data_IF_957371906095
#
_entry.id   IF_957371906095
#
_cell.length_a   1.000
_cell.length_b   1.000
_cell.length_c   1.000
_cell.angle_alpha   90.00
_cell.angle_beta   90.00
_cell.angle_gamma   90.00
#
_symmetry.space_group_name_H-M   'P 1'
#
loop_
_entity.id
_entity.type
_entity.pdbx_description
1 polymer ?
#
# COMPACT_ATOMS: atom_id res chain seq x y z
N UNK A 1 -4.31 -33.48 8.69
CA UNK A 1 -3.29 -33.31 7.28
C UNK A 1 -2.78 -32.29 7.63
N UNK A 2 -1.23 -32.26 7.58
CA UNK A 2 -0.51 -31.16 7.85
C UNK A 2 -0.96 -29.77 7.62
N UNK A 3 -1.95 -29.41 6.01
CA UNK A 3 -1.84 -28.54 5.34
C UNK A 3 -2.98 -27.92 5.85
N UNK A 4 -3.96 -28.64 6.43
CA UNK A 4 -5.24 -27.70 7.41
C UNK A 4 -4.68 -26.57 8.52
N UNK A 5 -3.75 -27.46 9.57
CA UNK A 5 -3.16 -26.59 10.14
C UNK A 5 -2.57 -25.36 9.64
N UNK A 6 -1.74 -25.54 8.99
CA UNK A 6 -1.59 -24.02 8.01
C UNK A 6 -1.81 -23.45 7.07
N UNK A 7 -3.37 -23.78 6.49
CA UNK A 7 -4.57 -23.00 6.13
C UNK A 7 -4.97 -22.27 6.94
N UNK A 8 -5.55 -22.56 8.14
CA UNK A 8 -6.10 -21.75 9.32
C UNK A 8 -4.87 -20.79 9.96
N UNK A 9 -3.85 -20.88 10.04
CA UNK A 9 -2.30 -20.25 10.51
C UNK A 9 -3.01 -18.88 9.11
N UNK A 10 -3.36 -19.13 7.80
CA UNK A 10 -2.82 -18.31 6.86
C UNK A 10 -4.22 -17.34 7.02
N UNK A 11 -5.13 -18.24 7.04
CA UNK A 11 -5.85 -16.80 7.21
C UNK A 11 -6.24 -16.14 8.48
N UNK A 12 -5.47 -16.64 10.06
CA UNK A 12 -5.53 -15.37 11.07
C UNK A 12 -4.81 -14.71 10.65
N UNK A 13 -3.30 -15.26 10.19
CA UNK A 13 -2.20 -14.28 9.73
C UNK A 13 -2.85 -13.12 8.58
N UNK A 14 -3.67 -13.42 7.74
CA UNK A 14 -4.02 -12.54 6.67
C UNK A 14 -5.04 -11.98 7.47
N UNK A 15 -5.75 -12.24 8.01
CA UNK A 15 -7.21 -10.77 9.02
C UNK A 15 -6.24 -9.93 9.59
N UNK A 16 -5.52 -10.46 10.59
CA UNK A 16 -4.53 -9.82 11.41
C UNK A 16 -3.93 -8.68 10.94
N UNK A 17 -3.06 -9.45 9.59
CA UNK A 17 -2.19 -8.19 8.81
C UNK A 17 -2.95 -7.41 7.99
N UNK A 18 -4.12 -7.58 7.65
CA UNK A 18 -5.56 -6.69 7.09
C UNK A 18 -5.65 -5.82 7.97
N UNK A 19 -5.80 -6.47 9.18
CA UNK A 19 -6.49 -5.23 10.58
C UNK A 19 -5.74 -3.91 10.96
N UNK A 20 -4.34 -4.74 11.04
CA UNK A 20 -2.99 -3.68 11.29
C UNK A 20 -2.85 -2.45 9.80
N UNK A 21 -2.77 -3.14 8.33
CA UNK A 21 -2.88 -2.50 7.67
C UNK A 21 -4.13 -1.32 7.23
N UNK A 22 -5.33 -1.39 7.89
CA UNK A 22 -6.32 -0.83 8.00
C UNK A 22 -5.84 0.44 8.31
N UNK A 23 -5.48 0.47 9.83
CA UNK A 23 -4.78 1.09 10.46
C UNK A 23 -4.07 2.30 9.66
N UNK A 24 -3.13 1.87 8.91
CA UNK A 24 -2.06 2.46 8.10
C UNK A 24 -2.39 3.41 7.12
N UNK A 25 -3.86 3.35 6.65
CA UNK A 25 -4.18 3.77 5.36
C UNK A 25 -4.78 3.21 4.15
N UNK A 26 -4.24 1.67 4.22
CA UNK A 26 -4.98 0.66 3.34
C UNK A 26 -6.55 0.38 3.18
N UNK A 27 -6.68 -0.29 2.36
CA UNK A 27 -8.04 -0.73 2.47
C UNK A 27 -8.12 -1.74 1.12
N UNK A 28 -9.35 -2.47 1.17
CA UNK A 28 -9.78 -3.26 -0.07
C UNK A 28 -8.69 -3.68 -0.74
N UNK A 29 -8.14 -4.70 0.77
CA UNK A 29 -7.21 -5.70 0.27
C UNK A 29 -7.09 -7.01 0.02
N UNK A 30 -6.72 -7.54 -1.22
CA UNK A 30 -6.51 -8.50 -1.62
C UNK A 30 -5.04 -9.17 -1.49
N UNK A 31 -4.65 -10.18 -1.19
CA UNK A 31 -3.39 -10.96 -0.26
C UNK A 31 -3.11 -11.87 -1.17
N UNK A 32 -2.01 -12.14 -1.73
CA UNK A 32 -1.78 -13.43 -2.38
C UNK A 32 -0.13 -13.80 -1.98
N UNK A 33 0.21 -14.77 -2.09
CA UNK A 33 1.75 -15.17 -1.64
C UNK A 33 1.83 -16.63 -2.43
N UNK A 34 3.07 -16.68 -2.67
CA UNK A 34 3.78 -18.44 -2.92
C UNK A 34 4.66 -18.36 -2.61
N UNK A 35 4.78 -19.69 -1.80
CA UNK A 35 6.66 -20.18 -1.33
C UNK A 35 6.27 -21.73 -0.89
N UNK A 36 7.01 -22.01 -0.53
CA UNK A 36 8.21 -21.73 0.33
C UNK A 36 9.20 -22.13 -0.13
N UNK A 37 10.52 -21.71 0.01
CA UNK A 37 11.34 -22.29 -0.79
C UNK A 37 12.17 -21.93 -2.30
N UNK A 38 11.81 -21.38 -2.93
CA UNK A 38 12.03 -21.42 -4.38
C UNK A 38 12.31 -20.04 -4.86
N UNK A 39 12.80 -19.65 -5.53
CA UNK A 39 13.46 -18.47 -6.41
C UNK A 39 12.24 -17.64 -7.06
N UNK A 40 11.77 -16.42 -6.29
CA UNK A 40 10.25 -16.12 -6.78
C UNK A 40 8.99 -16.29 -6.36
N UNK A 41 9.53 -16.83 -4.71
CA UNK A 41 8.58 -16.73 -3.74
C UNK A 41 8.42 -15.58 -3.09
N UNK A 42 7.31 -15.27 -2.40
CA UNK A 42 7.26 -14.06 -1.82
C UNK A 42 5.64 -14.22 -1.47
N UNK A 43 5.31 -12.42 -0.98
CA UNK A 43 3.57 -12.88 -0.58
C UNK A 43 3.60 -10.63 -1.13
N UNK A 44 2.34 -10.64 -1.94
CA UNK A 44 1.89 -9.83 -2.37
C UNK A 44 0.53 -9.11 -1.83
N UNK A 45 0.25 -7.63 -2.30
CA UNK A 45 -1.43 -7.17 -1.88
C UNK A 45 -1.68 -6.02 -2.77
N UNK A 46 -2.50 -6.01 -3.44
CA UNK A 46 -3.43 -5.17 -3.57
C UNK A 46 -4.66 -3.89 -3.15
N UNK A 47 -4.80 -3.37 -3.59
CA UNK A 47 -5.95 -2.38 -2.67
C UNK A 47 -5.82 -0.91 -2.61
N UNK A 48 -6.55 -0.05 -2.21
CA UNK A 48 -6.68 1.42 -2.27
C UNK A 48 -6.13 1.76 -1.17
N UNK A 49 -5.03 2.94 -1.62
CA UNK A 49 -4.68 3.51 -0.49
C UNK A 49 -5.29 5.14 0.27
N UNK A 50 -5.53 5.54 1.07
CA UNK A 50 -5.98 7.38 1.90
C UNK A 50 -4.99 7.40 2.12
N UNK A 51 -4.55 8.90 1.10
CA UNK A 51 -3.35 9.15 1.35
C UNK A 51 -2.88 9.85 2.65
N UNK A 52 -4.11 10.49 3.43
CA UNK A 52 -4.20 11.30 4.18
C UNK A 52 -3.55 10.42 5.51
N UNK A 53 -4.30 9.06 5.64
CA UNK A 53 -4.30 8.07 6.66
C UNK A 53 -2.89 7.47 6.33
N UNK A 54 -2.81 7.39 5.19
CA UNK A 54 -1.31 6.30 5.05
C UNK A 54 -0.24 7.23 5.65
N UNK A 55 -0.56 8.87 5.37
CA UNK A 55 0.48 9.98 5.51
C UNK A 55 0.93 9.92 7.21
N UNK A 56 0.07 10.01 7.94
CA UNK A 56 -0.76 10.27 9.39
C UNK A 56 0.32 8.97 9.96
N UNK A 57 -0.09 7.63 9.27
CA UNK A 57 0.40 6.79 10.06
C UNK A 57 2.14 6.73 9.69
N UNK A 58 2.43 7.38 9.36
CA UNK A 58 3.68 6.57 8.25
C UNK A 58 4.95 8.57 8.24
N UNK A 59 5.27 8.62 9.58
CA UNK A 59 5.77 9.77 9.65
C UNK A 59 7.30 10.13 9.31
N UNK A 60 7.78 8.93 9.07
CA UNK A 60 9.23 9.35 8.04
C UNK A 60 8.52 9.53 6.87
N UNK A 61 7.61 9.01 6.27
CA UNK A 61 7.25 9.50 4.45
C UNK A 61 6.43 10.79 4.55
N UNK A 62 5.99 11.21 5.67
CA UNK A 62 5.43 12.45 6.09
C UNK A 62 6.29 14.09 5.95
N UNK A 63 7.59 13.47 6.88
CA UNK A 63 8.30 14.40 6.95
C UNK A 63 9.05 14.51 5.81
N UNK A 64 9.46 13.72 4.88
CA UNK A 64 10.11 13.80 4.12
C UNK A 64 9.37 14.52 2.33
N UNK A 65 7.96 14.73 3.15
CA UNK A 65 6.95 15.06 2.15
C UNK A 65 5.90 15.75 2.35
N UNK A 66 6.50 16.81 2.96
CA UNK A 66 5.84 17.57 4.20
C UNK A 66 4.83 18.46 2.99
N UNK A 67 5.02 18.98 2.09
CA UNK A 67 4.24 19.97 1.59
C UNK A 67 2.98 18.95 0.57
N UNK A 68 3.44 17.69 0.17
CA UNK A 68 1.78 17.08 0.13
C UNK A 68 1.11 16.36 1.09
N UNK A 69 1.74 16.40 2.31
CA UNK A 69 1.09 16.52 3.25
C UNK A 69 -0.26 17.36 3.80
N UNK A 70 0.80 18.77 4.07
CA UNK A 70 -0.42 20.05 4.13
C UNK A 70 -1.05 19.86 2.86
N UNK A 71 -0.98 19.70 1.65
CA UNK A 71 -2.01 19.59 0.31
C UNK A 71 -2.99 18.73 0.81
N UNK A 72 -3.17 17.39 1.44
CA UNK A 72 -4.24 17.09 1.81
C UNK A 72 -4.83 16.97 2.97
N UNK A 73 -4.17 17.38 3.87
CA UNK A 73 -4.92 18.16 5.24
C UNK A 73 -5.79 19.07 5.37
N UNK A 74 -7.43 18.77 5.70
CA UNK A 74 -8.37 19.86 6.00
C UNK A 74 -7.52 21.11 6.48
N UNK A 75 -8.37 22.48 6.19
CA UNK A 75 -8.14 23.14 7.22
C UNK A 75 -9.11 23.44 7.65
N UNK A 76 -9.83 23.67 9.35
CA UNK A 76 -10.65 23.76 9.99
C UNK A 76 -12.45 23.98 9.32
N UNK A 77 -12.24 22.82 8.50
CA UNK A 77 -13.56 22.25 8.39
C UNK A 77 -14.22 22.58 6.69
N UNK A 78 -12.66 23.44 5.69
CA UNK A 78 -12.63 23.41 4.39
C UNK A 78 -12.20 22.21 4.29
N UNK A 79 -12.26 22.27 3.08
CA UNK A 79 -11.95 20.83 2.10
C UNK A 79 -10.27 21.00 2.09
N UNK A 80 -9.73 19.67 1.78
CA UNK A 80 -7.89 19.89 1.41
C UNK A 80 -7.61 20.95 -0.01
N UNK A 81 -6.40 21.29 0.14
CA UNK A 81 -6.22 22.27 -1.14
C UNK A 81 -5.84 21.14 -2.12
N UNK A 82 -5.52 19.85 -2.03
CA UNK A 82 -5.90 19.16 -3.06
C UNK A 82 -6.58 17.59 -2.36
N UNK A 83 -7.19 17.07 -3.30
CA UNK A 83 -7.66 15.59 -2.93
C UNK A 83 -7.14 14.39 -3.66
N UNK A 84 -6.12 13.84 -3.36
CA UNK A 84 -6.14 12.26 -4.05
C UNK A 84 -6.57 11.30 -3.44
N UNK A 85 -7.02 10.85 -4.77
CA UNK A 85 -8.18 10.10 -4.79
C UNK A 85 -7.81 8.61 -5.69
N UNK A 86 -8.46 7.49 -5.44
CA UNK A 86 -8.41 6.18 -6.56
C UNK A 86 -6.64 5.97 -6.69
N UNK A 87 -6.17 6.26 -5.07
CA UNK A 87 -4.67 5.61 -5.34
C UNK A 87 -4.98 4.02 -5.04
N UNK A 88 -4.08 3.30 -5.73
CA UNK A 88 -4.19 1.86 -5.78
C UNK A 88 -2.84 1.21 -5.96
N UNK A 89 -2.52 0.31 -5.06
CA UNK A 89 -2.08 -1.25 -5.63
C UNK A 89 -2.18 -2.12 -6.30
N UNK A 90 -1.68 -2.19 -7.44
CA UNK A 90 -2.22 -2.87 -8.95
C UNK A 90 -1.08 -3.74 -9.21
N UNK A 91 -1.21 -5.02 -9.76
CA UNK A 91 -0.25 -6.07 -10.15
C UNK A 91 0.00 -5.50 -11.56
N UNK A 92 1.51 -5.37 -12.05
CA UNK A 92 1.65 -5.06 -13.05
C UNK A 92 1.44 -5.81 -14.07
N UNK A 93 0.88 -5.53 -15.38
CA UNK A 93 0.85 -6.28 -16.49
C UNK A 93 1.50 -7.55 -17.00
N UNK A 94 1.57 -8.66 -17.21
CA UNK A 94 2.15 -9.65 -17.30
C UNK A 94 3.15 -10.49 -16.54
N UNK A 95 2.81 -9.71 -14.91
CA UNK A 95 3.33 -11.16 -13.88
C UNK A 95 2.56 -11.20 -12.54
N UNK A 96 1.80 -12.03 -13.43
CA UNK A 96 0.31 -12.80 -12.73
C UNK A 96 0.79 -13.91 -12.35
N UNK A 97 2.19 -14.78 -13.11
CA UNK A 97 2.51 -15.88 -12.76
C UNK A 97 2.74 -16.39 -11.47
N UNK A 98 3.51 -15.23 -10.50
CA UNK A 98 3.96 -15.73 -8.89
C UNK A 98 3.52 -14.47 -8.18
N UNK A 99 3.11 -14.51 -6.52
CA UNK A 99 3.45 -13.48 -5.83
C UNK A 99 4.51 -13.32 -5.25
N UNK A 100 4.79 -11.98 -5.55
CA UNK A 100 5.88 -11.40 -5.19
C UNK A 100 5.69 -10.26 -4.73
N UNK A 101 6.77 -8.70 -4.43
CA UNK A 101 6.32 -7.46 -3.76
C UNK A 101 7.00 -6.53 -5.27
N UNK A 102 7.49 -7.59 -5.97
CA UNK A 102 8.04 -7.32 -7.67
C UNK A 102 6.80 -7.18 -8.52
N UNK A 103 5.45 -7.66 -8.42
CA UNK A 103 4.40 -7.86 -9.36
C UNK A 103 3.51 -6.82 -8.48
N UNK A 104 3.81 -6.08 -8.21
CA UNK A 104 3.03 -5.16 -8.06
C UNK A 104 3.43 -3.72 -8.11
N UNK A 105 2.50 -2.32 -7.98
CA UNK A 105 3.03 -0.87 -7.96
C UNK A 105 1.85 -0.10 -7.83
N UNK A 106 1.88 1.10 -7.74
CA UNK A 106 0.97 2.31 -7.67
C UNK A 106 0.81 2.13 -8.70
N UNK A 107 -0.64 2.12 -9.25
CA UNK A 107 -0.69 1.83 -10.15
C UNK A 107 -2.18 2.69 -11.48
N UNK A 108 -2.88 3.60 -10.22
CA UNK A 108 -3.63 4.18 -10.52
C UNK A 108 -4.05 5.07 -9.53
N UNK A 109 -3.89 6.88 -9.70
CA UNK A 109 -4.18 7.69 -8.73
C UNK A 109 -4.91 9.04 -9.87
N UNK A 110 -5.67 9.54 -9.00
CA UNK A 110 -6.39 10.64 -9.39
C UNK A 110 -6.74 11.54 -8.30
N UNK A 111 -6.88 13.03 -8.90
CA UNK A 111 -6.49 14.17 -7.57
C UNK A 111 -7.89 15.12 -8.07
N UNK A 112 -8.27 16.14 -7.18
CA UNK A 112 -8.91 17.37 -7.15
C UNK A 112 -8.30 18.36 -6.69
N UNK A 113 -8.60 19.63 -7.02
CA UNK A 113 -8.01 20.89 -5.90
C UNK A 113 -9.60 21.00 -5.83
N UNK A 114 -9.22 22.03 -4.59
CA UNK A 114 -10.16 22.72 -3.46
C UNK A 114 -11.08 23.47 -4.65
N UNK A 115 -9.49 24.71 -5.19
CA UNK A 115 -10.40 25.52 -6.64
C UNK A 115 -11.11 25.19 -7.25
N UNK A 116 -12.64 25.71 -7.33
CA UNK A 116 -13.68 24.85 -7.93
C UNK A 116 -13.66 25.70 -9.09
N UNK A 117 -12.76 26.95 -10.03
CA UNK A 117 -12.65 27.58 -10.80
C UNK A 117 -12.21 26.70 -11.75
N UNK A 118 -11.42 25.74 -11.58
CA UNK A 118 -10.15 24.68 -12.25
C UNK A 118 -8.75 25.41 -12.08
N UNK A 119 -8.23 25.03 -11.27
CA UNK A 119 -6.80 25.26 -11.05
C UNK A 119 -5.85 25.81 -12.01
N UNK A 120 -4.97 26.76 -12.35
CA UNK A 120 -4.10 26.84 -13.32
C UNK A 120 -3.39 25.59 -14.07
N UNK A 121 -2.86 25.57 -14.91
CA UNK A 121 -1.47 24.34 -15.32
C UNK A 121 -0.29 24.29 -14.00
N UNK A 122 0.32 25.48 -13.84
CA UNK A 122 0.93 25.75 -12.48
C UNK A 122 0.59 24.81 -11.71
N UNK A 123 -0.63 25.07 -11.42
CA UNK A 123 -1.54 24.82 -9.89
C UNK A 123 -1.23 22.63 -10.01
N UNK A 124 -2.11 22.60 -11.58
CA UNK A 124 -1.90 21.49 -11.35
C UNK A 124 -0.72 20.38 -11.75
N UNK A 125 0.22 21.11 -12.06
CA UNK A 125 1.95 20.46 -12.45
C UNK A 125 2.12 20.54 -10.78
N UNK A 126 2.36 21.85 -10.21
CA UNK A 126 3.12 21.55 -9.04
C UNK A 126 2.33 20.22 -7.73
N UNK A 127 0.92 19.79 -7.89
CA UNK A 127 0.90 19.41 -6.68
C UNK A 127 0.99 17.47 -7.78
N UNK A 128 0.59 17.89 -8.84
CA UNK A 128 1.20 16.59 -9.63
C UNK A 128 2.66 15.74 -9.21
N UNK A 129 3.62 17.14 -9.23
CA UNK A 129 4.80 17.05 -8.92
C UNK A 129 5.13 16.18 -7.33
N UNK A 130 3.98 17.05 -6.30
CA UNK A 130 4.34 16.69 -5.10
C UNK A 130 3.93 15.26 -4.75
N UNK A 131 3.04 14.83 -5.86
CA UNK A 131 3.00 12.81 -5.73
C UNK A 131 3.61 12.22 -6.41
N UNK A 132 4.08 12.81 -7.62
CA UNK A 132 5.25 12.10 -7.96
C UNK A 132 6.40 11.52 -7.46
N UNK A 133 7.14 12.61 -6.51
CA UNK A 133 7.89 12.65 -5.69
C UNK A 133 7.86 11.37 -4.89
N UNK A 134 6.95 11.79 -4.34
CA UNK A 134 6.67 10.75 -2.94
C UNK A 134 6.12 9.38 -3.33
N UNK A 135 5.90 9.29 -4.38
CA UNK A 135 5.21 7.60 -5.26
C UNK A 135 6.20 6.72 -4.73
N UNK A 136 6.94 7.08 -5.29
CA UNK A 136 8.19 5.96 -5.00
C UNK A 136 8.48 5.28 -3.14
N UNK A 137 8.28 6.18 -2.61
CA UNK A 137 8.54 6.02 -0.87
C UNK A 137 7.34 5.20 -0.61
N UNK A 138 6.13 5.88 -1.02
CA UNK A 138 4.83 5.22 -0.43
C UNK A 138 4.72 3.76 -0.96
N UNK A 139 5.32 3.42 -2.35
CA UNK A 139 5.19 2.15 -3.16
C UNK A 139 6.42 1.84 -2.10
N UNK A 140 7.62 1.61 -1.46
CA UNK A 140 8.57 1.46 -0.89
C UNK A 140 7.96 1.01 0.57
N UNK A 141 6.92 1.67 1.11
CA UNK A 141 6.84 1.53 2.09
C UNK A 141 6.04 0.12 2.16
N UNK A 142 4.51 0.34 1.18
CA UNK A 142 4.03 -0.96 0.79
C UNK A 142 4.60 -2.50 0.88
N UNK A 143 5.81 -2.17 0.04
CA UNK A 143 6.40 -3.38 -0.29
C UNK A 143 7.63 -3.97 1.00
N UNK A 144 7.52 -3.20 1.63
CA UNK A 144 8.11 -3.63 2.93
C UNK A 144 6.72 -4.25 4.01
N UNK A 145 5.96 -3.96 3.94
CA UNK A 145 4.83 -4.47 4.48
C UNK A 145 4.53 -5.98 3.85
N UNK A 146 4.74 -6.33 2.65
CA UNK A 146 4.98 -7.26 1.93
C UNK A 146 5.52 -8.18 2.27
N UNK A 147 6.74 -7.48 2.11
CA UNK A 147 8.34 -8.57 2.82
C UNK A 147 7.81 -8.97 4.20
N UNK A 148 7.04 -8.03 4.95
CA UNK A 148 7.14 -8.59 6.47
C UNK A 148 5.49 -9.51 6.78
N UNK A 149 4.69 -9.83 5.28
CA UNK A 149 3.99 -10.86 5.78
C UNK A 149 4.35 -11.68 4.81
N UNK A 150 5.30 -11.86 3.65
CA UNK A 150 6.09 -13.02 3.48
C UNK A 150 6.82 -13.81 5.06
N UNK A 151 7.53 -12.97 5.58
CA UNK A 151 8.17 -13.62 7.00
C UNK A 151 7.52 -14.05 7.65
N UNK A 152 6.42 -13.28 8.18
CA UNK A 152 5.43 -14.17 9.46
C UNK A 152 4.90 -15.48 8.37
N UNK A 153 3.98 -15.35 7.23
CA UNK A 153 3.78 -16.91 6.46
C UNK A 153 4.85 -17.91 6.74
N UNK A 154 6.15 -17.51 6.44
CA UNK A 154 7.36 -18.41 5.96
C UNK A 154 7.80 -19.04 7.04
N UNK A 155 7.36 -17.91 8.32
CA UNK A 155 8.05 -18.80 9.94
C UNK A 155 6.84 -19.06 9.95
N UNK A 156 5.75 -19.18 9.72
CA UNK A 156 4.36 -20.47 10.59
C UNK A 156 4.56 -21.95 9.34
N UNK A 157 4.60 -21.38 8.45
CA UNK A 157 5.32 -22.62 7.50
C UNK A 157 6.08 -23.55 7.72
N UNK A 158 7.50 -22.84 8.07
CA UNK A 158 7.96 -24.03 8.97
C UNK A 158 8.31 -24.34 10.11
N UNK A 159 7.48 -23.93 10.86
CA UNK A 159 6.89 -24.01 12.68
C UNK A 159 5.98 -25.42 12.11
N UNK A 160 4.95 -25.38 11.44
CA UNK A 160 4.12 -26.30 11.05
C UNK A 160 5.01 -27.71 10.45
N UNK A 161 5.61 -27.85 9.28
CA UNK A 161 5.96 -28.70 8.69
C UNK A 161 7.89 -29.17 9.50
N UNK A 162 8.41 -28.56 10.23
CA UNK A 162 9.33 -28.82 10.86
C UNK A 162 9.00 -29.13 12.11
N UNK A 163 8.08 -28.72 13.06
CA UNK A 163 7.82 -29.38 14.44
C UNK A 163 7.35 -29.99 14.80
#
# INVERSE_FOLDING_TARGET
MMSDGFDFQVEDILEDFRDMLETKGLSDLVFDYSGFGSQGDGACFTGDIDLKNFLDAHPEVRNNHRELYIAVIPFDGEEPACDYYDIKLTKIVGRSSYSHENTVHLGSWDYTLANKGGGNEREYTYYENLFMNAEKDIEDVCKAYMRQLYRILEGAYYKEYEG
#
